data_IF_714453161917
#
_entry.id   IF_714453161917
#
_cell.length_a   1.000
_cell.length_b   1.000
_cell.length_c   1.000
_cell.angle_alpha   90.00
_cell.angle_beta   90.00
_cell.angle_gamma   90.00
#
_symmetry.space_group_name_H-M   'P 1'
#
loop_
_entity.id
_entity.type
_entity.pdbx_description
1 polymer ?
#
# COMPACT_ATOMS: atom_id res chain seq x y z
N UNK A 1 -15.81 -8.62 10.06
CA UNK A 1 -15.27 -7.31 9.33
C UNK A 1 -15.04 -5.81 10.74
N UNK A 2 -14.47 -5.48 10.74
CA UNK A 2 -14.12 -3.94 11.87
C UNK A 2 -13.45 -3.34 11.00
N UNK A 3 -14.69 -1.97 11.51
CA UNK A 3 -14.01 -0.29 11.08
C UNK A 3 -13.20 -0.06 11.67
N UNK A 4 -12.22 0.64 11.40
CA UNK A 4 -11.54 1.10 11.95
C UNK A 4 -10.95 2.71 11.02
N UNK A 5 -10.45 3.43 12.10
CA UNK A 5 -9.93 4.58 11.33
C UNK A 5 -8.48 4.80 11.60
N UNK A 6 -7.78 4.76 10.74
CA UNK A 6 -6.44 4.65 10.38
C UNK A 6 -5.98 6.12 10.02
N UNK A 7 -4.52 6.27 10.10
CA UNK A 7 -3.45 7.22 9.18
C UNK A 7 -2.53 6.72 8.75
N UNK A 8 -2.30 6.77 6.96
CA UNK A 8 -1.61 6.99 5.95
C UNK A 8 -0.49 7.02 6.22
N UNK A 9 0.52 7.22 5.90
CA UNK A 9 1.54 7.92 5.95
C UNK A 9 2.50 6.99 4.37
N UNK A 10 2.91 8.20 3.57
CA UNK A 10 3.71 7.76 2.38
C UNK A 10 4.89 9.10 2.18
N UNK A 11 5.98 8.60 1.79
CA UNK A 11 7.39 9.43 2.29
C UNK A 11 8.08 8.70 1.42
N UNK A 12 8.44 10.05 0.86
CA UNK A 12 10.00 9.51 -0.55
C UNK A 12 11.23 11.08 0.39
N UNK A 13 12.06 10.62 -0.66
CA UNK A 13 12.94 11.40 -0.49
C UNK A 13 12.88 12.80 -0.21
N UNK A 14 11.96 13.62 -1.20
CA UNK A 14 11.68 14.83 -1.01
C UNK A 14 10.20 15.18 -0.06
N UNK A 15 9.31 14.39 -0.01
CA UNK A 15 8.02 14.66 0.58
C UNK A 15 7.34 13.93 1.26
N UNK A 16 6.66 14.12 2.49
CA UNK A 16 5.39 13.27 3.19
C UNK A 16 4.56 13.52 3.16
N UNK A 17 3.60 12.54 2.89
CA UNK A 17 2.08 12.80 2.66
C UNK A 17 1.79 11.87 3.87
N UNK A 18 0.37 12.86 4.82
CA UNK A 18 -0.35 12.04 5.63
C UNK A 18 -1.93 11.94 5.15
N UNK A 19 -2.52 11.31 5.57
CA UNK A 19 -3.63 11.22 5.50
C UNK A 19 -4.62 10.43 6.73
N UNK A 20 -6.03 10.21 7.18
CA UNK A 20 -6.71 9.81 7.89
C UNK A 20 -7.97 9.53 7.02
N UNK A 21 -8.30 8.14 7.71
CA UNK A 21 -9.48 7.77 6.10
C UNK A 21 -10.08 6.98 7.39
N UNK A 22 -11.39 6.27 7.30
CA UNK A 22 -11.72 5.14 7.49
C UNK A 22 -11.35 3.80 6.66
N UNK A 23 -11.06 2.78 7.20
CA UNK A 23 -11.09 1.66 6.60
C UNK A 23 -11.73 0.09 6.92
N UNK A 24 -11.91 -0.92 5.90
CA UNK A 24 -12.52 -2.47 7.26
C UNK A 24 -11.11 -3.37 6.73
N UNK A 25 -10.92 -3.67 7.88
CA UNK A 25 -10.42 -4.37 7.94
C UNK A 25 -11.16 -6.28 8.26
N UNK A 26 -11.05 -7.10 7.37
CA UNK A 26 -11.66 -8.39 7.62
C UNK A 26 -10.20 -9.40 6.71
N UNK A 27 -9.93 -10.80 7.68
CA UNK A 27 -9.31 -11.47 7.91
C UNK A 27 -8.02 -11.24 7.68
N UNK A 28 -7.33 -9.69 7.72
CA UNK A 28 -6.09 -9.77 7.86
C UNK A 28 -5.86 -9.61 6.30
N UNK A 29 -6.90 -8.68 5.73
CA UNK A 29 -7.20 -7.69 4.56
C UNK A 29 -7.58 -5.99 4.83
N UNK A 30 -6.65 -5.11 4.72
CA UNK A 30 -7.07 -4.15 5.29
C UNK A 30 -7.59 -3.26 3.64
N UNK A 31 -8.87 -2.67 3.39
CA UNK A 31 -8.97 -1.97 2.52
C UNK A 31 -9.68 -0.68 2.81
N UNK A 32 -8.82 0.40 2.37
CA UNK A 32 -9.39 1.85 2.19
C UNK A 32 -9.24 2.38 1.07
N UNK A 33 -9.86 3.91 1.05
CA UNK A 33 -10.50 4.80 -0.04
C UNK A 33 -8.59 6.05 0.12
N UNK A 34 -8.13 6.06 -0.93
CA UNK A 34 -7.36 7.67 -0.98
C UNK A 34 -8.30 9.01 -1.10
N UNK A 35 -7.65 10.20 -1.05
CA UNK A 35 -8.36 11.20 -0.56
C UNK A 35 -8.68 11.30 -2.76
N UNK A 36 -8.28 10.67 -3.65
CA UNK A 36 -8.60 11.07 -5.17
C UNK A 36 -9.25 10.07 -5.38
N UNK A 37 -9.93 9.13 -4.41
CA UNK A 37 -10.38 7.96 -4.66
C UNK A 37 -10.24 6.64 -5.02
N UNK A 38 -8.87 6.77 -5.25
CA UNK A 38 -8.33 5.25 -5.50
C UNK A 38 -8.51 4.74 -4.26
N UNK A 39 -9.08 2.86 -4.85
CA UNK A 39 -9.15 2.11 -3.45
C UNK A 39 -7.88 1.11 -3.76
N UNK A 40 -7.43 0.92 -2.00
CA UNK A 40 -6.38 0.64 -1.72
C UNK A 40 -6.54 -0.61 -0.78
N UNK A 41 -6.31 -1.79 -1.50
CA UNK A 41 -6.36 -2.99 -0.53
C UNK A 41 -4.89 -3.56 -0.25
N UNK A 42 -4.81 -3.60 1.36
CA UNK A 42 -3.58 -4.07 1.92
C UNK A 42 -3.60 -5.69 2.20
N UNK A 43 -2.48 -7.11 1.64
CA UNK A 43 -2.68 -8.52 2.16
C UNK A 43 -1.68 -8.40 3.20
N UNK A 44 -2.52 -8.34 4.57
CA UNK A 44 -1.08 -8.56 5.50
C UNK A 44 -0.22 -10.19 5.46
N UNK A 45 -1.39 -11.03 5.09
CA UNK A 45 -0.70 -12.42 5.01
C UNK A 45 0.39 -12.74 3.84
N UNK A 46 -0.13 -11.83 2.71
CA UNK A 46 0.87 -12.10 1.12
C UNK A 46 1.86 -10.78 0.91
N UNK A 47 1.82 -9.75 2.19
CA UNK A 47 2.11 -9.00 1.69
C UNK A 47 2.39 -8.20 0.36
N UNK A 48 1.23 -8.07 0.14
CA UNK A 48 0.76 -7.23 -1.26
C UNK A 48 -0.05 -6.34 -1.16
N UNK A 49 0.31 -5.49 -1.76
CA UNK A 49 -0.54 -3.45 -1.84
C UNK A 49 -1.25 -3.79 -3.15
N UNK A 50 -2.54 -3.49 -3.56
CA UNK A 50 -2.85 -3.10 -4.70
C UNK A 50 -3.56 -1.89 -4.48
N UNK A 51 -3.42 -1.07 -5.34
CA UNK A 51 -3.98 0.49 -5.66
C UNK A 51 -5.10 0.19 -6.95
N UNK A 52 -5.98 0.49 -6.97
CA UNK A 52 -6.93 0.60 -8.28
C UNK A 52 -8.10 1.72 -8.66
N UNK A 53 -7.90 2.58 -9.45
CA UNK A 53 -8.39 3.68 -10.01
C UNK A 53 -9.03 3.37 -11.23
N UNK A 54 -9.75 4.53 -11.98
CA UNK A 54 -10.31 4.16 -13.56
C UNK A 54 -9.20 4.25 -14.41
N UNK A 55 -8.07 4.62 -14.26
CA UNK A 55 -7.17 4.66 -14.83
C UNK A 55 -5.67 3.32 -14.79
N UNK A 56 -6.02 3.26 -13.72
CA UNK A 56 -4.74 2.46 -13.48
C UNK A 56 -4.64 0.87 -12.37
N UNK A 57 -4.12 0.01 -12.38
CA UNK A 57 -4.33 -0.67 -11.28
C UNK A 57 -2.37 -1.10 -10.51
N UNK A 58 -2.24 -0.46 -9.52
CA UNK A 58 -0.80 -1.16 -9.52
C UNK A 58 -0.77 -2.30 -8.07
N UNK A 59 0.15 -3.00 -8.43
CA UNK A 59 0.30 -4.23 -7.61
C UNK A 59 1.79 -4.19 -7.17
N UNK A 60 1.71 -4.27 -5.62
CA UNK A 60 3.37 -3.64 -5.26
C UNK A 60 3.48 -5.27 -5.11
N UNK A 61 4.57 -6.43 -5.13
CA UNK A 61 4.38 -7.54 -4.19
C UNK A 61 5.63 -7.38 -3.00
N UNK A 62 5.47 -7.38 -1.61
CA UNK A 62 6.33 -6.77 -1.07
C UNK A 62 6.82 -8.26 -0.16
N UNK A 63 6.74 -9.54 -0.82
CA UNK A 63 6.94 -10.75 -0.18
C UNK A 63 8.24 -10.84 -0.92
N UNK A 64 8.64 -11.90 -0.46
CA UNK A 64 9.85 -12.41 -0.60
C UNK A 64 10.07 -13.28 -1.64
N UNK A 65 8.53 -13.58 -2.43
CA UNK A 65 8.52 -14.26 -3.89
C UNK A 65 9.02 -13.70 -4.80
N UNK A 66 9.15 -14.46 -5.99
CA UNK A 66 9.66 -13.89 -7.22
C UNK A 66 8.52 -13.63 -8.14
N UNK A 67 7.30 -13.39 -7.42
CA UNK A 67 6.04 -12.46 -8.43
C UNK A 67 6.61 -11.11 -8.26
N UNK A 68 6.02 -10.21 -9.68
CA UNK A 68 6.58 -9.32 -10.43
C UNK A 68 5.90 -7.84 -9.34
N UNK A 69 6.29 -7.23 -9.24
CA UNK A 69 4.91 -5.78 -9.26
C UNK A 69 5.10 -5.11 -10.38
N UNK A 70 3.93 -4.91 -10.35
CA UNK A 70 3.74 -3.93 -12.02
C UNK A 70 2.68 -3.02 -11.76
N UNK A 71 2.82 -1.89 -12.95
CA UNK A 71 1.65 -0.71 -13.13
C UNK A 71 0.62 -1.50 -14.43
N UNK A 72 -0.48 -1.29 -14.28
CA UNK A 72 -1.48 -1.91 -15.32
C UNK A 72 -2.05 -0.50 -16.10
N UNK A 73 -1.85 -0.28 -17.16
CA UNK A 73 -2.55 1.24 -17.50
C UNK A 73 -3.69 0.63 -18.28
N UNK A 74 -4.83 1.11 -17.81
CA UNK A 74 -5.88 0.51 -18.04
C UNK A 74 -6.26 1.13 -19.85
N UNK A 75 -6.17 2.28 -20.04
CA UNK A 75 -6.93 2.86 -21.11
C UNK A 75 -6.18 2.32 -22.59
N UNK A 76 -4.58 1.90 -21.80
CA UNK A 76 -3.43 0.88 -22.94
C UNK A 76 -3.28 -0.37 -22.94
N UNK A 77 -4.30 -1.34 -21.92
CA UNK A 77 -3.80 -2.20 -22.07
C UNK A 77 -2.87 -2.45 -21.55
N UNK A 78 -1.28 -2.05 -21.17
CA UNK A 78 -0.11 -1.69 -20.82
C UNK A 78 0.03 -2.46 -19.67
N UNK A 79 1.45 -3.08 -19.44
CA UNK A 79 1.75 -3.50 -17.99
C UNK A 79 3.35 -2.96 -18.17
N UNK A 80 3.44 -2.43 -17.17
CA UNK A 80 4.63 -1.78 -16.82
C UNK A 80 5.42 -2.36 -15.32
N UNK A 81 6.66 -3.23 -15.66
CA UNK A 81 7.33 -4.01 -14.29
C UNK A 81 7.88 -2.73 -13.84
N UNK A 82 7.72 -3.28 -12.29
CA UNK A 82 8.61 -2.23 -11.42
C UNK A 82 9.53 -2.90 -10.77
N UNK A 83 10.46 -1.75 -10.51
CA UNK A 83 12.16 -2.70 -10.03
C UNK A 83 11.99 -2.74 -8.56
N UNK A 84 11.18 -3.22 -7.94
CA UNK A 84 10.88 -2.89 -6.40
C UNK A 84 11.86 -3.72 -5.49
N UNK A 85 12.68 -3.32 -4.57
CA UNK A 85 13.53 -3.80 -3.33
C UNK A 85 12.78 -3.78 -1.99
N UNK A 86 12.51 -4.57 -1.34
CA UNK A 86 12.52 -4.68 0.33
C UNK A 86 13.38 -4.24 1.28
N UNK A 87 13.60 -2.91 1.74
CA UNK A 87 14.68 -3.34 2.74
C UNK A 87 13.64 -3.36 4.22
N UNK A 88 13.01 -2.91 4.64
CA UNK A 88 12.54 -3.63 5.93
C UNK A 88 10.45 -3.63 6.18
N UNK A 89 10.31 -4.72 6.53
CA UNK A 89 8.69 -4.83 6.73
C UNK A 89 8.31 -5.39 8.53
N UNK A 90 7.48 -4.26 9.08
CA UNK A 90 7.36 -4.70 10.46
C UNK A 90 5.92 -4.41 10.47
N UNK A 91 5.26 -5.09 11.03
CA UNK A 91 3.68 -5.41 11.19
C UNK A 91 3.34 -5.42 12.41
N UNK A 92 2.06 -5.26 13.26
CA UNK A 92 1.88 -5.28 14.90
C UNK A 92 0.29 -4.98 14.49
N UNK A 93 -0.53 -5.95 14.60
CA UNK A 93 -2.07 -6.03 14.11
C UNK A 93 -2.52 -6.07 13.43
N UNK A 94 -2.97 -4.35 13.20
CA UNK A 94 -3.48 -3.37 11.77
C UNK A 94 -2.16 -2.84 11.47
N UNK A 95 -1.43 -2.68 12.51
CA UNK A 95 0.01 -1.45 12.01
C UNK A 95 0.86 -1.90 11.01
N UNK A 96 1.32 -1.31 10.34
CA UNK A 96 2.51 -1.76 9.31
C UNK A 96 3.03 -0.69 8.74
N UNK A 97 4.36 -0.72 8.48
CA UNK A 97 5.60 0.02 8.45
C UNK A 97 6.37 -0.94 6.86
N UNK A 98 6.62 -0.24 6.11
CA UNK A 98 7.17 -1.17 4.84
C UNK A 98 8.47 0.27 4.17
N UNK A 99 9.88 0.19 4.60
CA UNK A 99 10.73 0.56 3.51
C UNK A 99 11.10 -0.18 2.44
N UNK A 100 11.17 0.98 1.77
CA UNK A 100 11.28 -0.35 0.21
C UNK A 100 11.89 0.62 -0.95
N UNK A 101 12.36 0.50 -2.09
CA UNK A 101 12.61 1.19 -3.11
C UNK A 101 12.13 0.41 -4.33
N UNK A 102 12.32 1.63 -5.48
CA UNK A 102 11.64 1.62 -6.06
C UNK A 102 12.53 2.19 -7.30
N UNK A 103 13.80 1.55 -8.17
CA UNK A 103 14.52 2.32 -9.63
C UNK A 103 15.18 2.95 -8.68
N UNK A 104 15.90 2.46 -7.18
CA UNK A 104 17.02 3.13 -6.56
C UNK A 104 16.49 4.52 -5.43
N UNK A 105 14.99 5.48 -5.51
CA UNK A 105 14.35 5.69 -5.10
C UNK A 105 13.78 5.37 -3.71
N UNK A 106 14.02 5.87 -2.57
CA UNK A 106 13.27 5.33 -1.46
C UNK A 106 12.29 5.72 -0.94
N UNK A 107 10.88 4.71 -0.52
CA UNK A 107 9.72 5.02 0.30
C UNK A 107 9.44 4.37 1.23
N UNK A 108 8.87 5.01 2.05
CA UNK A 108 8.61 4.81 3.46
C UNK A 108 6.76 4.57 3.35
N UNK A 109 5.84 3.28 3.49
CA UNK A 109 4.54 3.27 3.64
C UNK A 109 3.91 3.23 5.09
N UNK A 110 3.11 3.99 5.29
CA UNK A 110 2.87 3.28 6.79
C UNK A 110 1.16 3.11 6.82
N UNK A 111 0.26 2.56 7.36
CA UNK A 111 -0.48 2.23 8.37
C UNK A 111 -0.91 1.91 9.69
N UNK A 112 -1.31 3.01 10.55
CA UNK A 112 -1.54 2.99 12.09
C UNK A 112 -2.85 3.27 12.27
N UNK A 113 -3.08 2.23 13.33
CA UNK A 113 -4.82 2.31 13.27
C UNK A 113 -4.75 3.28 14.51
N UNK A 114 -5.60 4.49 14.36
CA UNK A 114 -6.03 5.08 15.17
C UNK A 114 -6.86 4.92 16.45
N UNK A 115 -6.57 4.97 17.42
CA UNK A 115 -7.43 4.97 19.15
C UNK A 115 -7.72 5.93 19.93
N UNK A 116 -8.86 6.10 19.72
CA UNK A 116 -9.71 6.76 20.82
C UNK A 116 -9.82 6.56 22.05
N UNK A 117 -8.96 7.76 23.28
CA UNK A 117 -8.60 7.27 24.19
C UNK A 117 -10.35 8.14 24.93
#
# INVERSE_FOLDING_TARGET
>A
MSKIDIEVTIKNSETTDSYKTKAVLRDKVIKYMEPDDTIVIYDYNEDKLVRENDQMKMIYNFSNNLEDSIILIKDYNRHININLKINRISKNKSNLEIDFEIDKEKFLYRIEELKWV
#
